data_IF_808988802650
#
_entry.id   IF_808988802650
#
_cell.length_a   1.000
_cell.length_b   1.000
_cell.length_c   1.000
_cell.angle_alpha   90.00
_cell.angle_beta   90.00
_cell.angle_gamma   90.00
#
_symmetry.space_group_name_H-M   'P 1'
#
loop_
_entity.id
_entity.type
_entity.pdbx_description
1 polymer ?
#
# COMPACT_ATOMS: atom_id res chain seq x y z
N UNK A 1 -30.72 -22.11 -19.19
CA UNK A 1 -30.33 -21.43 -19.71
C UNK A 1 -30.28 -19.84 -19.77
N UNK A 2 -29.70 -18.92 -19.76
CA UNK A 2 -30.08 -17.66 -19.52
C UNK A 2 -28.90 -16.68 -19.03
N UNK A 3 -27.95 -16.41 -19.97
CA UNK A 3 -26.93 -16.11 -19.40
C UNK A 3 -27.10 -14.74 -18.89
N UNK A 4 -26.83 -14.36 -17.87
CA UNK A 4 -26.87 -12.53 -17.42
C UNK A 4 -25.68 -11.77 -17.76
N UNK A 5 -25.80 -11.32 -19.09
CA UNK A 5 -24.38 -10.48 -19.26
C UNK A 5 -24.07 -9.67 -18.31
N UNK A 6 -22.94 -9.73 -17.88
CA UNK A 6 -22.33 -8.64 -17.22
C UNK A 6 -22.02 -7.60 -17.62
N UNK A 7 -22.75 -6.50 -18.11
CA UNK A 7 -21.84 -5.40 -19.16
C UNK A 7 -21.53 -4.68 -17.85
N UNK A 8 -19.72 -4.83 -18.23
CA UNK A 8 -18.85 -4.05 -17.53
C UNK A 8 -18.96 -2.74 -17.84
N UNK A 9 -19.47 -1.91 -17.32
CA UNK A 9 -20.00 -0.62 -17.38
C UNK A 9 -18.37 -0.36 -16.98
N UNK A 10 -17.36 0.62 -17.99
CA UNK A 10 -16.82 1.03 -17.79
C UNK A 10 -16.90 2.77 -17.19
N UNK A 11 -16.00 2.88 -16.30
CA UNK A 11 -16.22 3.85 -15.37
C UNK A 11 -15.87 5.04 -15.99
N UNK A 12 -17.06 5.75 -16.00
CA UNK A 12 -16.61 7.16 -16.83
C UNK A 12 -15.25 8.05 -16.34
N UNK A 13 -14.53 7.65 -17.63
CA UNK A 13 -13.17 8.80 -17.32
C UNK A 13 -13.16 10.31 -16.88
N UNK A 14 -13.31 10.75 -16.11
CA UNK A 14 -13.26 12.10 -15.43
C UNK A 14 -12.26 13.02 -16.68
N UNK A 15 -12.71 14.18 -17.39
CA UNK A 15 -11.82 14.68 -17.77
C UNK A 15 -10.65 15.41 -16.67
N UNK A 16 -9.47 16.03 -16.96
CA UNK A 16 -8.09 15.72 -16.62
C UNK A 16 -8.38 17.45 -15.37
N UNK A 17 -8.99 18.13 -16.17
CA UNK A 17 -9.30 19.44 -15.38
C UNK A 17 -10.61 19.55 -14.33
N UNK A 18 -11.26 18.31 -13.72
CA UNK A 18 -11.98 17.85 -12.51
C UNK A 18 -11.41 16.81 -11.68
N UNK A 19 -10.48 16.32 -12.32
CA UNK A 19 -9.51 15.36 -11.54
C UNK A 19 -8.98 16.17 -9.81
N UNK A 20 -9.63 15.36 -8.88
CA UNK A 20 -9.13 15.71 -7.18
C UNK A 20 -7.86 14.87 -7.10
N UNK A 21 -6.43 15.29 -7.58
CA UNK A 21 -5.27 14.41 -7.38
C UNK A 21 -5.47 14.29 -5.51
N UNK A 22 -5.70 14.68 -4.89
CA UNK A 22 -5.20 15.00 -3.12
C UNK A 22 -6.68 13.43 -2.64
N UNK A 23 -8.26 13.74 -3.40
CA UNK A 23 -8.85 12.82 -3.20
C UNK A 23 -8.80 10.97 -3.68
N UNK A 24 -7.92 11.36 -5.07
CA UNK A 24 -7.75 10.49 -5.47
C UNK A 24 -6.13 9.13 -4.81
N UNK A 25 -5.35 10.16 -4.14
CA UNK A 25 -4.34 9.77 -4.07
C UNK A 25 -4.34 9.05 -2.45
N UNK A 26 -5.65 9.93 -1.40
CA UNK A 26 -5.79 9.61 -0.41
C UNK A 26 -6.84 7.71 -0.58
N UNK A 27 -8.13 8.02 -1.76
CA UNK A 27 -8.62 6.28 -2.07
C UNK A 27 -7.75 5.32 -2.61
N UNK A 28 -6.39 5.67 -3.13
CA UNK A 28 -5.52 4.61 -3.29
C UNK A 28 -4.54 4.41 -2.65
N UNK A 29 -4.14 4.91 -1.72
CA UNK A 29 -3.29 4.89 -0.46
C UNK A 29 -4.18 4.04 0.54
N UNK A 30 -5.50 4.20 0.58
CA UNK A 30 -6.19 3.12 1.41
C UNK A 30 -6.63 1.66 1.01
N UNK A 31 -7.39 1.90 -0.24
CA UNK A 31 -7.59 0.71 -0.50
C UNK A 31 -6.51 -0.04 -0.81
N UNK A 32 -5.07 -0.04 -1.11
CA UNK A 32 -3.80 -0.61 -1.29
C UNK A 32 -3.39 -0.82 0.59
N UNK A 33 -3.67 -0.12 1.63
CA UNK A 33 -3.69 -0.57 3.08
C UNK A 33 -4.81 -1.39 3.21
N UNK A 34 -5.60 -1.90 2.91
CA UNK A 34 -7.03 -2.30 3.41
C UNK A 34 -6.20 -3.49 2.29
N UNK A 35 -6.44 -3.85 1.32
CA UNK A 35 -5.57 -4.92 0.56
C UNK A 35 -4.68 -5.67 1.36
N UNK A 36 -3.17 -4.68 1.65
CA UNK A 36 -2.28 -5.61 2.36
C UNK A 36 -2.33 -5.87 3.56
N UNK A 37 -3.32 -5.45 4.72
CA UNK A 37 -3.99 -5.40 5.99
C UNK A 37 -4.69 -6.93 6.21
N UNK A 38 -5.92 -6.77 5.27
CA UNK A 38 -7.01 -8.44 4.82
C UNK A 38 -6.57 -9.06 3.87
N UNK A 39 -5.80 -9.06 2.96
CA UNK A 39 -5.50 -9.29 2.14
C UNK A 39 -6.70 -9.61 0.30
N UNK A 40 -6.04 -8.74 -0.96
CA UNK A 40 -6.67 -8.74 -1.63
C UNK A 40 -8.17 -8.73 -1.80
N UNK A 41 -8.30 -10.42 -2.18
CA UNK A 41 -9.63 -10.79 -2.04
C UNK A 41 -10.30 -10.70 -0.75
N UNK A 42 -10.27 -10.66 0.46
CA UNK A 42 -10.40 -10.42 1.86
C UNK A 42 -10.79 -9.49 2.14
N UNK A 43 -11.24 -8.15 1.59
CA UNK A 43 -11.31 -6.70 1.67
C UNK A 43 -13.04 -6.64 2.49
N UNK A 44 -13.42 -6.07 3.51
CA UNK A 44 -14.95 -6.63 3.93
C UNK A 44 -15.30 -5.28 2.79
N UNK A 45 -16.66 -5.66 2.74
CA UNK A 45 -17.06 -5.06 1.44
C UNK A 45 -17.49 -3.10 1.64
N UNK A 46 -17.71 -3.31 3.04
CA UNK A 46 -17.66 -2.03 3.84
C UNK A 46 -16.90 -1.20 3.26
N UNK A 47 -16.05 -1.76 3.96
CA UNK A 47 -14.43 -1.30 3.39
C UNK A 47 -13.79 -0.47 2.44
N UNK A 48 -14.24 -1.57 1.08
CA UNK A 48 -14.11 -1.33 -0.18
C UNK A 48 -13.78 0.23 -0.67
N UNK A 49 -15.29 0.95 -0.55
CA UNK A 49 -15.20 1.94 -0.78
C UNK A 49 -15.49 2.99 0.14
N UNK A 50 -13.98 3.68 0.60
CA UNK A 50 -13.38 4.19 2.03
C UNK A 50 -14.39 5.48 2.47
N UNK A 51 -14.95 5.93 1.39
CA UNK A 51 -15.99 7.09 1.49
C UNK A 51 -17.44 6.87 0.83
N UNK A 52 -18.14 7.50 2.07
CA UNK A 52 -19.53 7.99 1.35
C UNK A 52 -19.83 9.19 1.29
N UNK A 53 -20.81 9.51 0.08
CA UNK A 53 -21.61 10.77 -0.11
C UNK A 53 -23.16 10.77 0.99
N UNK A 54 -22.69 12.04 1.71
CA UNK A 54 -24.05 12.15 2.58
C UNK A 54 -25.55 12.76 1.67
N UNK A 55 -26.25 13.60 2.01
CA UNK A 55 -27.48 14.16 1.26
C UNK A 55 -27.10 15.11 1.32
N UNK A 56 -26.32 15.86 1.36
CA UNK A 56 -25.81 17.59 0.69
C UNK A 56 -24.49 17.20 -0.27
N UNK A 57 -24.33 15.93 -0.48
CA UNK A 57 -23.36 15.67 -1.59
C UNK A 57 -22.13 15.89 -1.09
N UNK A 58 -21.81 16.25 -0.08
CA UNK A 58 -20.49 15.95 0.53
C UNK A 58 -20.02 14.88 0.92
N UNK A 59 -18.91 14.72 0.59
CA UNK A 59 -18.19 13.30 0.61
C UNK A 59 -17.27 13.22 1.86
N UNK A 60 -17.23 11.93 2.96
CA UNK A 60 -16.90 11.23 4.53
C UNK A 60 -16.12 10.33 4.36
N UNK A 61 -15.05 10.49 4.90
CA UNK A 61 -14.60 9.29 5.34
C UNK A 61 -15.69 8.10 6.09
N UNK A 62 -16.02 6.64 5.64
CA UNK A 62 -16.75 6.22 6.46
C UNK A 62 -15.98 5.98 8.24
N UNK A 63 -16.80 5.79 8.76
CA UNK A 63 -16.72 5.74 10.78
C UNK A 63 -15.86 4.61 10.98
N UNK A 64 -16.20 3.07 10.22
CA UNK A 64 -15.03 2.10 10.34
C UNK A 64 -13.52 2.21 9.94
N UNK A 65 -13.44 3.25 8.75
CA UNK A 65 -12.10 3.05 7.97
C UNK A 65 -11.43 4.46 8.63
N UNK A 66 -11.85 5.01 9.40
CA UNK A 66 -11.46 6.50 10.26
C UNK A 66 -10.78 5.71 11.74
N UNK A 67 -12.17 4.77 11.94
CA UNK A 67 -11.41 3.70 13.41
C UNK A 67 -10.69 2.83 13.77
N UNK A 68 -10.16 2.37 12.11
CA UNK A 68 -9.43 1.52 11.81
C UNK A 68 -7.83 2.11 11.84
N UNK A 69 -8.07 3.22 10.95
CA UNK A 69 -6.97 4.44 11.17
C UNK A 69 -6.28 4.44 12.06
N UNK A 70 -7.42 5.20 13.35
CA UNK A 70 -6.90 5.42 14.45
C UNK A 70 -6.45 4.39 15.78
N UNK A 71 -7.12 3.03 15.64
CA UNK A 71 -6.39 1.96 16.51
C UNK A 71 -5.19 1.42 15.98
N UNK A 72 -4.55 1.54 14.73
CA UNK A 72 -3.56 1.35 14.24
C UNK A 72 -3.95 -0.41 13.67
N UNK A 73 -5.14 -0.81 13.85
CA UNK A 73 -5.19 -2.30 13.13
C UNK A 73 -4.95 -2.09 11.91
N UNK A 74 -5.25 -1.33 10.93
CA UNK A 74 -4.80 -0.84 9.18
C UNK A 74 -3.15 -1.48 8.86
N UNK A 75 -2.63 -0.85 9.63
CA UNK A 75 -0.69 -0.60 10.26
C UNK A 75 -0.32 -1.78 10.63
N UNK A 76 -0.90 -2.52 11.38
CA UNK A 76 -0.22 -3.48 12.06
C UNK A 76 -0.40 -4.65 11.46
N UNK A 77 -1.52 -5.01 10.44
CA UNK A 77 -1.67 -6.20 9.76
C UNK A 77 -0.87 -5.74 8.62
N UNK A 78 -1.00 -5.07 8.09
CA UNK A 78 0.54 -4.48 6.57
C UNK A 78 1.40 -4.75 6.88
N UNK A 79 1.97 -4.29 8.00
CA UNK A 79 3.30 -3.99 8.95
C UNK A 79 3.64 -5.47 9.08
N UNK A 80 2.69 -6.69 9.93
CA UNK A 80 3.18 -7.37 9.94
C UNK A 80 3.33 -8.34 8.87
N UNK A 81 2.88 -8.63 7.99
CA UNK A 81 3.34 -8.37 6.20
C UNK A 81 4.21 -8.50 6.04
N UNK A 82 4.68 -6.94 5.33
CA UNK A 82 5.68 -5.91 4.94
C UNK A 82 7.05 -6.15 6.02
N UNK A 83 6.92 -6.08 7.24
CA UNK A 83 8.16 -5.75 8.09
C UNK A 83 8.35 -7.50 9.07
N UNK A 84 8.52 -8.16 8.13
CA UNK A 84 8.72 -9.60 8.61
C UNK A 84 9.73 -10.00 9.52
N UNK A 85 10.42 -9.47 10.89
CA UNK A 85 11.51 -8.83 11.73
C UNK A 85 11.24 -10.85 11.88
N UNK A 86 12.03 -11.71 12.41
CA UNK A 86 12.51 -12.53 13.13
C UNK A 86 11.80 -12.53 14.15
N UNK A 87 11.72 -11.39 15.06
CA UNK A 87 11.08 -11.25 16.31
C UNK A 87 9.58 -12.16 16.78
N UNK A 88 9.71 -12.51 17.28
CA UNK A 88 8.59 -13.22 17.95
C UNK A 88 7.34 -12.47 18.94
N UNK A 89 7.37 -10.96 18.56
CA UNK A 89 6.48 -10.34 19.14
C UNK A 89 5.79 -9.54 18.03
N UNK A 90 4.27 -9.64 18.27
CA UNK A 90 3.55 -8.69 17.30
C UNK A 90 3.89 -7.53 16.53
N UNK A 91 3.04 -7.06 16.00
CA UNK A 91 3.14 -4.94 15.66
C UNK A 91 1.72 -4.65 16.61
N UNK A 92 2.32 -3.98 17.76
CA UNK A 92 0.90 -3.41 18.42
C UNK A 92 0.78 -2.39 18.70
N UNK A 93 -0.11 -1.48 17.89
CA UNK A 93 -0.49 0.15 17.97
C UNK A 93 0.44 0.70 16.49
N UNK A 94 0.28 2.39 16.69
CA UNK A 94 1.48 2.81 15.69
C UNK A 94 3.01 3.28 16.05
N UNK A 95 3.21 3.16 17.40
CA UNK A 95 4.60 2.96 17.31
C UNK A 95 5.85 2.27 17.11
N UNK A 96 4.90 0.96 17.17
CA UNK A 96 5.58 -0.64 17.21
C UNK A 96 5.57 -0.46 15.87
N UNK A 97 4.89 0.26 14.60
CA UNK A 97 5.05 0.31 13.00
C UNK A 97 6.09 0.95 12.99
N UNK A 98 5.98 2.42 13.49
CA UNK A 98 7.09 3.45 13.14
C UNK A 98 8.44 2.84 13.97
N UNK A 99 8.76 2.27 14.93
CA UNK A 99 9.46 1.83 15.29
C UNK A 99 10.72 0.40 14.38
N UNK A 100 9.34 -0.22 13.80
CA UNK A 100 9.85 -1.65 12.86
C UNK A 100 10.48 -0.82 11.48
N UNK A 101 9.39 0.00 10.83
CA UNK A 101 10.39 1.05 10.10
C UNK A 101 11.63 1.97 10.25
N UNK A 102 11.96 2.07 11.49
CA UNK A 102 13.26 2.82 11.64
C UNK A 102 13.83 1.75 12.01
N UNK A 103 13.77 0.90 12.46
CA UNK A 103 15.06 -0.43 12.02
C UNK A 103 15.35 -0.54 11.06
N UNK A 104 14.67 -0.36 10.02
CA UNK A 104 15.20 -0.75 8.46
C UNK A 104 15.72 0.94 7.95
N UNK A 105 15.96 1.81 8.39
CA UNK A 105 16.33 2.98 8.05
C UNK A 105 15.23 3.87 7.23
N UNK A 106 14.02 3.49 7.49
CA UNK A 106 13.02 4.04 6.84
C UNK A 106 12.43 4.75 8.10
N UNK A 107 11.90 5.94 7.92
CA UNK A 107 11.43 7.20 8.74
C UNK A 107 10.57 7.64 8.44
N UNK A 108 9.27 7.90 8.52
CA UNK A 108 8.00 8.14 8.29
C UNK A 108 8.46 9.85 8.79
N UNK A 109 7.90 10.62 7.47
CA UNK A 109 7.99 12.18 7.88
C UNK A 109 6.48 12.64 7.09
N UNK A 110 6.44 13.49 7.39
CA UNK A 110 5.17 14.42 7.09
C UNK A 110 5.46 15.97 6.68
N UNK A 111 6.93 16.23 6.07
CA UNK A 111 6.96 17.75 5.30
C UNK A 111 8.53 17.82 6.17
N UNK A 112 8.72 17.16 6.07
CA UNK A 112 10.28 16.67 6.87
C UNK A 112 10.22 16.70 8.02
N UNK A 113 8.59 16.30 8.56
CA UNK A 113 8.86 16.23 10.32
C UNK A 113 8.66 14.85 10.57
N UNK A 114 8.86 13.91 11.54
CA UNK A 114 9.25 13.24 11.85
C UNK A 114 7.09 12.60 12.12
N UNK A 115 6.44 11.69 11.78
CA UNK A 115 5.44 11.82 12.57
C UNK A 115 5.38 10.65 13.71
N UNK A 116 4.57 11.30 14.40
CA UNK A 116 4.50 10.20 15.61
C UNK A 116 3.23 9.78 16.25
N UNK A 117 3.15 8.80 16.97
CA UNK A 117 2.07 8.23 17.47
C UNK A 117 0.84 9.61 17.30
N UNK A 118 1.04 10.33 18.29
CA UNK A 118 0.43 11.31 18.61
C UNK A 118 -0.35 11.69 17.40
N UNK A 119 0.01 11.94 15.83
CA UNK A 119 -0.36 12.54 14.91
C UNK A 119 -1.39 11.81 14.05
N UNK A 120 -0.91 10.59 14.30
CA UNK A 120 -1.66 9.09 14.31
C UNK A 120 -2.86 9.05 14.98
N UNK A 121 -2.88 9.14 15.95
CA UNK A 121 -4.68 9.64 17.18
C UNK A 121 -4.89 10.66 16.61
N UNK A 122 -4.53 11.25 16.44
CA UNK A 122 -5.46 12.94 16.41
C UNK A 122 -6.98 12.83 15.85
N UNK A 123 -7.66 13.53 16.50
CA UNK A 123 -9.14 13.57 15.96
C UNK A 123 -9.24 15.58 16.35
N UNK A 124 -10.05 15.91 14.94
CA UNK A 124 -10.12 15.12 13.28
C UNK A 124 -8.40 14.69 13.14
N UNK A 125 -9.02 13.55 11.82
CA UNK A 125 -8.30 12.74 11.36
C UNK A 125 -7.11 13.64 10.74
N UNK A 126 -5.30 13.54 11.11
CA UNK A 126 -4.44 14.05 10.28
C UNK A 126 -4.08 13.18 9.18
N UNK A 127 -4.64 13.87 8.17
CA UNK A 127 -4.69 12.67 6.86
C UNK A 127 -3.16 12.89 6.30
N UNK A 128 -2.49 13.83 6.38
CA UNK A 128 -1.27 13.99 6.03
C UNK A 128 -0.26 12.92 6.60
N UNK A 129 -0.12 12.81 7.43
CA UNK A 129 0.66 11.55 8.42
C UNK A 129 -0.01 10.43 8.28
N UNK A 130 -0.91 10.12 8.33
CA UNK A 130 -1.95 8.79 8.05
C UNK A 130 -1.01 8.34 6.05
N UNK A 131 -1.10 9.65 5.45
CA UNK A 131 -0.18 9.03 3.86
C UNK A 131 1.50 8.73 3.88
N UNK A 132 1.67 9.81 4.96
CA UNK A 132 3.24 9.40 4.76
C UNK A 132 3.56 8.20 5.57
N UNK A 133 2.75 7.70 6.61
CA UNK A 133 3.14 6.24 7.38
C UNK A 133 2.70 5.67 6.05
N UNK A 134 1.57 5.13 4.94
CA UNK A 134 0.97 4.60 3.95
C UNK A 134 2.35 4.67 3.25
N UNK A 135 2.83 5.79 2.51
CA UNK A 135 3.60 5.67 1.88
C UNK A 135 5.41 4.69 1.90
N UNK A 136 5.35 4.78 3.55
CA UNK A 136 6.46 4.69 4.02
C UNK A 136 6.12 2.86 4.31
N UNK A 137 5.36 2.68 4.17
CA UNK A 137 5.00 1.22 4.55
C UNK A 137 4.96 0.15 2.49
N UNK A 138 4.66 1.76 1.81
CA UNK A 138 4.37 1.07 0.44
C UNK A 138 6.10 0.94 0.43
N UNK A 139 7.15 1.82 0.28
CA UNK A 139 7.94 2.18 -0.08
C UNK A 139 8.91 0.75 0.94
N UNK A 140 8.61 -0.04 1.60
CA UNK A 140 9.35 -1.13 2.48
C UNK A 140 8.87 -1.94 1.88
N UNK A 141 7.57 -2.20 1.52
CA UNK A 141 6.84 -3.28 0.89
C UNK A 141 8.32 -3.38 -0.70
N UNK A 142 7.94 -2.06 -1.81
CA UNK A 142 8.59 -2.24 -2.68
C UNK A 142 10.48 -2.80 -2.57
N UNK A 143 10.59 -2.60 -1.62
CA UNK A 143 11.82 -3.02 -1.18
C UNK A 143 12.38 -4.23 -0.64
N UNK A 144 11.14 -5.19 -0.19
CA UNK A 144 11.05 -6.13 -0.08
C UNK A 144 10.68 -7.13 -1.29
N UNK A 145 10.15 -6.78 -2.20
CA UNK A 145 9.46 -7.24 -3.31
C UNK A 145 10.25 -7.24 -4.14
N UNK A 146 11.66 -6.13 -4.67
CA UNK A 146 12.49 -6.09 -5.85
C UNK A 146 13.78 -6.84 -5.28
N UNK A 147 13.68 -7.38 -3.67
CA UNK A 147 14.73 -8.65 -3.85
C UNK A 147 15.13 -9.42 -4.93
N UNK A 148 16.80 -9.19 -5.34
CA UNK A 148 17.09 -9.67 -6.53
C UNK A 148 16.89 -11.15 -6.42
N UNK A 149 16.68 -12.18 -5.50
CA UNK A 149 16.38 -13.19 -5.20
C UNK A 149 14.95 -13.68 -6.02
N UNK A 150 13.81 -13.07 -5.65
CA UNK A 150 12.48 -13.06 -6.08
C UNK A 150 12.31 -12.68 -7.63
N UNK A 151 13.10 -11.68 -8.06
CA UNK A 151 13.12 -11.44 -9.76
C UNK A 151 14.39 -12.46 -10.33
N UNK A 152 15.27 -12.95 -9.76
CA UNK A 152 16.05 -14.13 -10.27
C UNK A 152 15.00 -15.29 -10.38
N UNK A 153 14.22 -15.75 -9.34
CA UNK A 153 13.44 -17.02 -9.29
C UNK A 153 11.95 -16.56 -10.55
N UNK A 154 11.73 -15.29 -10.76
CA UNK A 154 10.81 -15.23 -11.68
C UNK A 154 11.20 -15.16 -12.82
N UNK A 155 12.82 -14.96 -13.28
CA UNK A 155 13.16 -15.14 -14.43
C UNK A 155 13.45 -16.06 -14.96
N UNK A 156 13.73 -16.92 -14.01
CA UNK A 156 14.33 -18.63 -13.80
C UNK A 156 13.00 -19.41 -14.37
N UNK A 157 11.63 -19.10 -14.05
CA UNK A 157 10.53 -19.44 -14.41
C UNK A 157 9.62 -19.20 -15.87
N UNK A 158 10.15 -17.97 -16.37
CA UNK A 158 9.79 -17.32 -17.68
C UNK A 158 10.77 -17.85 -18.53
N UNK A 159 12.26 -18.03 -18.22
CA UNK A 159 13.34 -18.55 -19.34
C UNK A 159 14.47 -19.22 -18.86
N UNK A 160 13.76 -20.44 -18.85
CA UNK A 160 14.42 -22.00 -18.76
C UNK A 160 15.64 -22.22 -19.49
N UNK A 161 16.34 -21.52 -20.31
CA UNK A 161 17.77 -20.98 -20.92
C UNK A 161 18.19 -19.91 -20.57
N UNK A 162 19.30 -20.34 -19.12
CA UNK A 162 20.66 -19.69 -19.33
C UNK A 162 21.70 -20.66 -20.41
N UNK A 163 21.75 -20.18 -21.69
CA UNK A 163 23.58 -20.36 -21.99
C UNK A 163 24.49 -19.70 -20.66
N UNK A 164 25.38 -20.75 -20.72
CA UNK A 164 26.13 -20.60 -19.35
C UNK A 164 26.90 -18.92 -19.94
N UNK A 165 26.72 -17.69 -18.68
CA UNK A 165 27.35 -17.00 -19.35
C UNK A 165 26.99 -15.30 -18.65
N UNK A 166 25.41 -14.95 -18.79
CA UNK A 166 25.20 -13.96 -18.63
C UNK A 166 24.42 -13.33 -17.49
N UNK A 167 24.68 -13.76 -16.00
CA UNK A 167 24.23 -13.00 -14.84
C UNK A 167 24.40 -11.62 -15.02
N UNK A 168 23.11 -10.68 -14.44
CA UNK A 168 23.38 -9.18 -14.53
C UNK A 168 24.22 -9.13 -13.29
N UNK A 169 26.00 -8.11 -12.99
CA UNK A 169 26.08 -7.81 -12.05
C UNK A 169 25.39 -6.57 -10.94
N UNK A 170 24.72 -5.99 -11.46
CA UNK A 170 23.70 -5.20 -10.73
C UNK A 170 22.34 -4.87 -11.30
N UNK A 171 21.91 -4.25 -10.53
CA UNK A 171 20.71 -4.26 -10.75
C UNK A 171 19.55 -2.89 -12.14
N UNK A 172 20.48 -1.63 -12.39
CA UNK A 172 20.70 -1.62 -13.65
C UNK A 172 20.90 -2.23 -14.87
N UNK A 173 21.50 -3.25 -14.90
CA UNK A 173 21.85 -4.24 -16.16
C UNK A 173 20.87 -5.18 -16.05
N UNK A 174 20.01 -5.94 -14.81
CA UNK A 174 19.06 -6.55 -15.09
C UNK A 174 17.83 -5.73 -15.53
N UNK A 175 17.29 -4.63 -14.92
CA UNK A 175 16.89 -3.62 -15.30
C UNK A 175 16.65 -3.74 -16.96
N UNK A 176 17.59 -3.40 -17.68
CA UNK A 176 18.14 -3.09 -18.90
C UNK A 176 17.64 -4.21 -19.82
N UNK A 177 18.29 -5.39 -19.21
CA UNK A 177 18.67 -7.05 -19.76
C UNK A 177 17.00 -7.46 -20.36
N UNK A 178 15.70 -6.80 -18.88
CA UNK A 178 14.54 -7.05 -19.22
C UNK A 178 13.69 -5.98 -19.90
N UNK A 179 13.82 -4.77 -20.12
CA UNK A 179 13.72 -3.85 -20.96
C UNK A 179 14.05 -4.15 -22.62
N UNK A 180 14.82 -4.63 -22.95
CA UNK A 180 15.89 -4.86 -24.39
C UNK A 180 14.96 -6.84 -24.60
N UNK A 181 13.91 -7.22 -23.66
CA UNK A 181 13.49 -8.79 -24.46
C UNK A 181 12.14 -8.19 -24.48
#
# INVERSE_FOLDING_TARGET
MGDGSITFIVPAIRSFEHYDFSRAKVCCSLTWLMAKAFGTDSVPSELREPFYTDQYDQEHMKPPVAALLLSAELYCGAGSLILRSDAAKPLLGHDAVIRALAQRGLYVTDQERLVTERDLRNRPIQMSAHLAMIDTLMMAYTVEMVSVEKLLSCVQKYSPFYPDGDVPYDTEEAVLMWINK
#
